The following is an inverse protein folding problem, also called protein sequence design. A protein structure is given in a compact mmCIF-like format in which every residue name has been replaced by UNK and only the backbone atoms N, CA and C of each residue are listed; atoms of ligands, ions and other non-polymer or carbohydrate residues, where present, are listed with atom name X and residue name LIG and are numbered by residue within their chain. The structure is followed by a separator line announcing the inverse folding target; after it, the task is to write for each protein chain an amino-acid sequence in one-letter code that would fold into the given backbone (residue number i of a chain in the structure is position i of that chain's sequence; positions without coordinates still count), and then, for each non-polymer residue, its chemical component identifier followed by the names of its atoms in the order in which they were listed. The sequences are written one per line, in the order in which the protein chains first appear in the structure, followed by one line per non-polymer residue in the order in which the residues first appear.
data_IF_154464220841
#
_entry.id   IF_154464220841
#
_cell.length_a   1.000
_cell.length_b   1.000
_cell.length_c   1.000
_cell.angle_alpha   90.00
_cell.angle_beta   90.00
_cell.angle_gamma   90.00
#
_symmetry.space_group_name_H-M   'P 1'
#
loop_
_entity.id
_entity.type
_entity.pdbx_description
1 polymer ?
#
# COMPACT_ATOMS: atom_id res chain seq x y z
N UNK A 1 -39.61 -33.03 34.16
CA UNK A 1 -39.75 -32.49 32.75
C UNK A 1 -38.70 -31.88 32.39
N UNK A 2 -37.73 -31.40 31.83
CA UNK A 2 -36.74 -30.44 32.10
C UNK A 2 -37.17 -29.13 31.22
N UNK A 3 -37.72 -28.03 32.23
CA UNK A 3 -37.73 -26.71 31.76
C UNK A 3 -37.48 -25.79 30.94
N UNK A 4 -35.77 -26.36 30.63
CA UNK A 4 -35.27 -25.83 29.84
C UNK A 4 -35.28 -26.33 28.11
N UNK A 5 -36.14 -28.01 27.94
CA UNK A 5 -36.44 -28.80 26.98
C UNK A 5 -37.68 -27.79 26.75
N UNK A 6 -39.23 -27.71 27.65
CA UNK A 6 -39.72 -26.97 26.95
C UNK A 6 -40.00 -25.80 27.07
N UNK A 7 -39.35 -24.75 27.36
CA UNK A 7 -38.95 -23.47 27.19
C UNK A 7 -38.42 -23.21 25.77
N UNK A 8 -37.56 -24.28 24.80
CA UNK A 8 -37.06 -24.28 23.96
C UNK A 8 -37.72 -24.93 22.78
N UNK A 9 -38.68 -25.76 23.02
CA UNK A 9 -39.81 -26.36 22.35
C UNK A 9 -40.52 -25.26 21.97
N UNK A 10 -40.95 -24.46 23.30
CA UNK A 10 -41.80 -23.31 23.33
C UNK A 10 -41.53 -22.03 21.95
N UNK A 11 -39.79 -22.40 22.41
CA UNK A 11 -40.19 -20.64 21.28
C UNK A 11 -39.67 -21.24 19.90
N UNK A 12 -39.30 -22.30 19.73
CA UNK A 12 -39.39 -22.98 18.16
C UNK A 12 -40.68 -23.35 17.88
N UNK A 13 -41.67 -23.79 18.58
CA UNK A 13 -43.10 -23.80 18.31
C UNK A 13 -43.87 -21.98 17.93
N UNK A 14 -43.38 -21.52 18.55
CA UNK A 14 -43.91 -19.88 18.65
C UNK A 14 -43.05 -18.84 17.22
N UNK A 15 -41.87 -19.42 16.87
CA UNK A 15 -41.27 -19.03 15.87
C UNK A 15 -41.72 -19.41 14.74
N UNK A 16 -41.59 -21.09 14.64
CA UNK A 16 -42.65 -21.80 13.59
C UNK A 16 -44.02 -21.33 13.21
N UNK A 17 -44.91 -21.08 14.19
CA UNK A 17 -46.15 -20.56 14.23
C UNK A 17 -45.93 -18.97 13.96
N UNK A 18 -45.59 -18.04 14.21
CA UNK A 18 -45.40 -16.93 13.14
C UNK A 18 -44.84 -17.17 12.07
N UNK A 19 -43.90 -17.72 11.50
CA UNK A 19 -43.80 -18.05 9.74
C UNK A 19 -45.12 -18.48 9.63
N UNK A 20 -46.05 -19.61 9.89
CA UNK A 20 -46.99 -20.06 9.30
C UNK A 20 -47.59 -19.06 9.09
N UNK A 21 -48.15 -18.29 10.24
CA UNK A 21 -48.89 -17.17 10.21
C UNK A 21 -48.81 -16.31 8.94
N UNK A 22 -47.66 -15.65 8.86
CA UNK A 22 -46.99 -14.82 8.23
C UNK A 22 -46.81 -14.82 6.35
N UNK A 23 -46.92 -16.59 6.02
CA UNK A 23 -47.26 -17.14 4.68
C UNK A 23 -48.41 -17.46 4.99
N UNK A 24 -49.51 -17.41 5.71
CA UNK A 24 -51.25 -17.94 5.30
C UNK A 24 -52.11 -16.36 5.31
N UNK A 25 -51.37 -14.93 6.00
CA UNK A 25 -51.77 -13.78 6.25
C UNK A 25 -50.88 -12.99 4.91
N UNK A 26 -49.78 -13.01 5.07
CA UNK A 26 -48.97 -11.89 3.91
C UNK A 26 -47.92 -12.76 3.24
N UNK A 27 -47.82 -13.83 2.59
CA UNK A 27 -46.99 -14.52 1.58
C UNK A 27 -45.66 -13.09 1.51
N UNK A 28 -46.28 -12.09 0.55
CA UNK A 28 -45.12 -11.54 -0.11
C UNK A 28 -44.62 -10.50 0.68
N UNK A 29 -44.56 -10.07 2.13
CA UNK A 29 -44.18 -9.21 3.15
C UNK A 29 -43.20 -10.25 3.90
N UNK A 30 -43.04 -11.31 4.13
CA UNK A 30 -41.25 -11.92 4.41
C UNK A 30 -40.45 -12.20 3.68
N UNK A 31 -40.75 -12.21 2.05
CA UNK A 31 -39.87 -12.41 1.27
C UNK A 31 -39.24 -11.07 0.87
N UNK A 32 -40.29 -10.09 1.01
CA UNK A 32 -39.74 -8.54 0.83
C UNK A 32 -39.09 -8.64 1.94
N UNK A 33 -39.28 -8.95 3.07
CA UNK A 33 -38.61 -7.97 3.81
C UNK A 33 -37.11 -8.55 4.30
N UNK A 34 -36.95 -10.32 4.20
CA UNK A 34 -35.81 -10.96 3.76
C UNK A 34 -34.84 -9.90 3.00
N UNK A 35 -35.71 -9.76 1.35
CA UNK A 35 -34.77 -8.63 0.31
C UNK A 35 -34.26 -8.00 1.08
N UNK A 36 -35.19 -7.37 1.77
CA UNK A 36 -34.66 -5.77 1.93
C UNK A 36 -33.57 -5.48 3.05
N UNK A 37 -33.49 -6.51 3.90
CA UNK A 37 -32.48 -6.72 4.92
C UNK A 37 -31.19 -6.93 4.17
N UNK A 38 -31.20 -7.78 3.30
CA UNK A 38 -30.43 -8.42 2.44
C UNK A 38 -29.76 -7.38 1.74
N UNK A 39 -30.61 -6.93 0.93
CA UNK A 39 -29.62 -5.45 0.27
C UNK A 39 -29.56 -4.25 0.78
N UNK A 40 -30.18 -3.64 2.00
CA UNK A 40 -29.39 -3.04 3.22
C UNK A 40 -27.80 -3.81 3.24
N UNK A 41 -28.05 -4.77 3.83
CA UNK A 41 -26.78 -5.66 4.33
C UNK A 41 -25.41 -5.69 3.02
N UNK A 42 -25.85 -5.81 2.22
CA UNK A 42 -25.13 -6.17 0.75
C UNK A 42 -24.54 -4.51 0.23
N UNK A 43 -25.75 -3.59 0.48
CA UNK A 43 -25.10 -2.34 -0.03
C UNK A 43 -24.41 -1.60 1.02
N UNK A 44 -24.00 -1.77 2.47
CA UNK A 44 -23.65 -1.62 3.61
C UNK A 44 -21.90 -2.66 3.41
N UNK A 45 -21.70 -3.65 3.28
CA UNK A 45 -21.04 -4.17 2.60
C UNK A 45 -20.07 -3.88 1.65
N UNK A 46 -20.65 -3.56 0.52
CA UNK A 46 -20.30 -2.90 -0.25
C UNK A 46 -19.36 -1.54 0.06
N UNK A 47 -19.83 -0.79 0.72
CA UNK A 47 -19.35 0.67 0.81
C UNK A 47 -17.97 0.46 1.67
N UNK A 48 -18.41 -0.51 2.50
CA UNK A 48 -17.79 -1.00 3.30
C UNK A 48 -16.48 -1.62 2.51
N UNK A 49 -16.02 -2.59 2.03
CA UNK A 49 -15.52 -2.94 0.94
C UNK A 49 -14.99 -2.00 0.07
N UNK A 50 -15.70 -1.07 -0.91
CA UNK A 50 -15.17 -0.02 -1.80
C UNK A 50 -13.91 0.72 -0.83
N UNK A 51 -14.36 1.44 0.66
CA UNK A 51 -13.80 1.92 1.27
C UNK A 51 -12.68 1.28 1.63
N UNK A 52 -12.63 0.14 2.27
CA UNK A 52 -11.36 -0.38 2.64
C UNK A 52 -10.45 -1.01 1.51
N UNK A 53 -10.82 -1.32 0.76
CA UNK A 53 -9.86 -2.10 -0.54
C UNK A 53 -9.47 -0.61 -1.45
N UNK A 54 -10.11 0.40 -1.19
CA UNK A 54 -8.45 2.14 -1.63
C UNK A 54 -7.74 2.34 -0.48
N UNK A 55 -8.13 1.50 0.54
CA UNK A 55 -7.07 2.44 1.82
C UNK A 55 -6.29 1.41 2.34
N UNK A 56 -6.94 0.12 1.95
CA UNK A 56 -5.85 -0.62 2.65
C UNK A 56 -4.63 -1.51 1.99
N UNK A 57 -3.82 -1.04 0.73
CA UNK A 57 -3.32 -1.80 0.34
C UNK A 57 -2.07 -0.54 -0.84
N UNK A 58 -2.45 0.72 -0.84
CA UNK A 58 -1.95 1.27 -2.08
C UNK A 58 -0.49 2.12 -1.54
N UNK A 59 -0.66 2.21 -0.10
CA UNK A 59 0.86 2.68 0.70
C UNK A 59 2.10 2.33 0.63
N UNK A 60 2.23 0.90 0.99
CA UNK A 60 2.85 0.36 1.26
C UNK A 60 3.50 -0.35 -0.66
N UNK A 61 2.35 -0.47 -1.15
CA UNK A 61 2.97 -1.35 -2.62
C UNK A 61 3.18 -0.01 -3.55
N UNK A 62 2.52 1.61 -3.34
CA UNK A 62 3.17 2.24 -3.99
C UNK A 62 4.63 2.65 -3.75
N UNK A 63 5.16 2.52 -2.07
CA UNK A 63 6.15 3.19 -1.96
C UNK A 63 7.65 2.18 -2.17
N UNK A 64 6.68 0.45 -2.21
CA UNK A 64 7.23 -0.26 -2.99
C UNK A 64 7.69 -0.36 -4.46
N UNK A 65 7.04 -0.23 -4.65
CA UNK A 65 7.00 -0.22 -6.29
C UNK A 65 7.96 1.37 -7.14
N UNK A 66 8.08 2.20 -7.01
CA UNK A 66 8.89 3.61 -5.92
C UNK A 66 10.12 3.03 -6.14
N UNK A 67 10.58 2.49 -4.83
CA UNK A 67 11.57 1.66 -4.73
C UNK A 67 12.20 1.03 -5.60
N UNK A 68 11.29 -0.09 -6.11
CA UNK A 68 12.32 -1.23 -7.19
C UNK A 68 11.95 -0.47 -8.43
N UNK A 69 11.28 1.00 -8.98
CA UNK A 69 11.54 1.48 -10.26
C UNK A 69 12.88 2.54 -9.47
N UNK A 70 13.46 2.75 -8.77
CA UNK A 70 14.30 3.82 -8.62
C UNK A 70 15.53 2.94 -8.46
N UNK A 71 16.07 1.84 -7.46
CA UNK A 71 16.52 0.49 -8.15
C UNK A 71 16.88 -0.19 -9.17
N UNK A 72 15.76 -0.13 -9.62
CA UNK A 72 15.88 -0.99 -11.03
C UNK A 72 16.74 0.75 -12.51
N UNK A 73 16.53 1.65 -12.27
CA UNK A 73 17.29 2.74 -12.52
C UNK A 73 18.59 2.84 -12.14
N UNK A 74 19.12 2.55 -10.69
CA UNK A 74 20.37 2.66 -10.41
C UNK A 74 21.32 2.01 -10.52
N UNK A 75 20.57 0.43 -10.89
CA UNK A 75 21.17 -0.83 -11.19
C UNK A 75 21.13 -1.50 -12.74
N UNK A 76 20.47 -0.61 -13.70
CA UNK A 76 20.53 -0.82 -14.96
C UNK A 76 21.95 -0.72 -15.23
N UNK A 77 22.05 -2.34 -15.82
CA UNK A 77 23.59 -2.41 -16.25
C UNK A 77 23.71 -1.11 -17.48
N UNK A 78 23.83 -0.25 -18.14
CA UNK A 78 24.62 0.23 -19.07
C UNK A 78 24.34 -0.72 -20.15
N UNK A 79 23.78 -0.83 -21.00
CA UNK A 79 23.55 -1.46 -22.19
C UNK A 79 24.91 -0.97 -22.81
N UNK A 80 25.89 -1.85 -23.60
CA UNK A 80 26.68 -1.45 -24.14
C UNK A 80 26.37 -0.87 -25.28
N UNK A 81 26.07 0.20 -25.64
CA UNK A 81 25.27 0.87 -26.93
C UNK A 81 26.32 0.27 -27.96
N UNK A 82 26.63 -0.43 -28.36
CA UNK A 82 27.64 -0.88 -29.87
C UNK A 82 27.34 0.75 -30.60
N UNK A 83 27.98 1.22 -30.42
CA UNK A 83 27.84 2.83 -31.32
C UNK A 83 28.80 3.42 -30.24
N UNK A 84 30.13 3.62 -31.51
CA UNK A 84 30.88 4.31 -31.26
C UNK A 84 32.53 4.23 -30.35
N UNK A 85 33.31 3.65 -30.23
CA UNK A 85 34.95 3.77 -30.23
C UNK A 85 35.34 4.99 -30.84
N UNK A 86 35.12 6.15 -30.25
CA UNK A 86 35.64 7.73 -31.17
C UNK A 86 37.04 7.26 -31.18
N UNK A 87 37.46 6.93 -32.56
CA UNK A 87 39.21 6.79 -32.44
C UNK A 87 39.45 8.35 -32.28
N UNK A 88 40.60 8.25 -31.70
CA UNK A 88 41.32 9.57 -30.89
C UNK A 88 42.36 9.43 -32.47
N UNK A 89 42.06 10.70 -33.13
CA UNK A 89 42.22 11.10 -34.47
C UNK A 89 42.62 13.01 -34.46
N UNK A 90 43.83 13.61 -34.07
CA UNK A 90 43.77 14.96 -34.35
C UNK A 90 43.23 16.00 -35.55
N UNK A 91 42.41 16.48 -35.80
CA UNK A 91 42.01 17.21 -36.75
C UNK A 91 41.79 18.70 -35.98
N UNK A 92 42.49 19.63 -36.38
CA UNK A 92 42.14 20.93 -36.23
C UNK A 92 40.43 21.45 -35.85
N UNK A 93 40.85 22.55 -35.18
CA UNK A 93 40.48 24.16 -35.35
C UNK A 93 38.65 23.94 -35.49
N UNK A 94 38.26 24.09 -34.31
CA UNK A 94 37.29 25.48 -34.02
C UNK A 94 36.83 25.60 -32.73
N UNK A 95 37.13 26.86 -32.02
CA UNK A 95 37.34 26.85 -31.02
C UNK A 95 35.66 28.08 -30.46
N UNK A 96 35.22 27.02 -29.94
CA UNK A 96 33.39 27.80 -29.11
C UNK A 96 34.11 27.91 -27.95
N UNK A 97 33.36 29.30 -27.25
CA UNK A 97 34.33 29.66 -26.30
C UNK A 97 33.54 29.06 -24.84
N UNK A 98 34.65 28.27 -24.18
CA UNK A 98 34.44 27.34 -22.42
C UNK A 98 33.09 28.39 -21.80
N UNK A 99 31.90 28.30 -22.04
CA UNK A 99 31.09 28.92 -20.97
C UNK A 99 31.51 28.62 -19.62
N UNK A 100 31.71 29.37 -19.03
CA UNK A 100 32.55 29.70 -17.29
C UNK A 100 31.44 28.35 -16.56
N UNK A 101 32.65 27.35 -15.92
CA UNK A 101 31.80 26.29 -15.11
C UNK A 101 31.21 27.56 -13.83
N UNK A 102 29.90 27.21 -13.63
CA UNK A 102 28.98 27.89 -13.10
C UNK A 102 29.85 27.82 -11.49
N UNK A 103 30.31 28.51 -10.99
CA UNK A 103 30.63 28.78 -9.22
C UNK A 103 29.76 27.90 -8.66
N UNK A 104 28.79 27.13 -8.64
CA UNK A 104 27.85 25.95 -8.31
C UNK A 104 28.82 24.88 -8.49
N UNK A 105 29.76 24.74 -8.88
CA UNK A 105 30.31 23.65 -9.28
C UNK A 105 31.63 23.13 -8.21
N UNK A 106 32.20 24.69 -7.91
CA UNK A 106 33.29 25.27 -7.32
C UNK A 106 32.91 24.58 -5.72
N UNK A 107 31.54 25.18 -5.11
CA UNK A 107 31.08 24.86 -4.35
C UNK A 107 30.24 23.34 -4.41
N UNK A 108 31.17 22.71 -4.82
CA UNK A 108 30.41 21.05 -4.35
C UNK A 108 30.72 20.32 -3.40
N UNK A 109 30.05 19.49 -2.20
CA UNK A 109 29.93 19.00 -1.23
C UNK A 109 31.29 18.39 -0.80
N UNK A 110 31.92 19.29 0.04
CA UNK A 110 33.28 18.80 0.56
C UNK A 110 32.64 17.10 1.17
N UNK A 111 32.96 16.16 0.47
CA UNK A 111 33.23 15.05 1.76
C UNK A 111 34.21 15.15 2.85
N UNK A 112 34.14 15.93 4.12
CA UNK A 112 34.92 15.60 4.87
C UNK A 112 35.33 14.06 5.91
N UNK A 113 36.08 13.26 5.96
CA UNK A 113 36.39 12.32 6.62
C UNK A 113 35.63 12.56 7.89
N UNK A 114 33.98 11.98 8.05
CA UNK A 114 33.99 12.14 9.34
C UNK A 114 34.92 10.67 10.33
N UNK A 115 35.55 11.30 10.73
CA UNK A 115 36.68 10.38 11.64
C UNK A 115 35.89 10.12 12.81
N UNK A 116 34.77 9.21 12.48
CA UNK A 116 34.27 8.39 13.61
C UNK A 116 34.66 8.63 15.22
N UNK A 117 34.89 8.06 16.59
CA UNK A 117 35.23 7.95 17.86
C UNK A 117 35.76 6.27 17.51
N UNK A 118 36.42 5.75 16.62
CA UNK A 118 36.68 4.96 16.46
C UNK A 118 38.15 4.29 17.36
N UNK A 119 37.40 4.23 18.86
CA UNK A 119 38.51 3.93 19.66
C UNK A 119 38.99 4.76 20.99
N UNK A 120 37.23 5.11 21.35
CA UNK A 120 36.97 5.87 22.78
C UNK A 120 36.56 5.38 23.11
N UNK A 121 37.23 4.99 24.50
CA UNK A 121 36.51 3.90 25.67
C UNK A 121 35.74 4.53 26.07
N UNK A 122 34.19 4.15 26.20
CA UNK A 122 33.74 5.15 27.40
C UNK A 122 33.75 5.50 28.61
N UNK A 123 33.88 6.14 29.15
CA UNK A 123 34.04 6.94 30.84
C UNK A 123 32.76 6.26 31.37
N UNK A 124 32.69 5.29 32.17
CA UNK A 124 32.08 4.75 33.30
C UNK A 124 31.76 5.64 34.11
N UNK A 125 30.76 6.39 34.55
CA UNK A 125 30.45 6.95 35.39
C UNK A 125 30.31 6.19 36.04
N UNK A 126 30.51 6.11 37.59
CA UNK A 126 30.21 5.33 38.63
C UNK A 126 29.40 6.27 39.56
N UNK A 127 28.83 5.88 40.26
CA UNK A 127 27.76 6.90 41.48
C UNK A 127 28.54 7.22 42.35
#
# INVERSE_FOLDING_TARGET
MNIKKFVFYAVIGLGAFGLISMIVFEPGSLLRMIVTYALIAAVIYGIVRFVMSRRGNSRENSAYKKAVRQSKKKYQPAKPSASKVKRIQPAAQQRKPAKKASAARLNGPKLTVIEGKKGKKKKRMTL
#
